data_IF_676874397437
#
_entry.id   IF_676874397437
#
_cell.length_a   1.000
_cell.length_b   1.000
_cell.length_c   1.000
_cell.angle_alpha   90.00
_cell.angle_beta   90.00
_cell.angle_gamma   90.00
#
_symmetry.space_group_name_H-M   'P 1'
#
loop_
_entity.id
_entity.type
_entity.pdbx_description
1 polymer ?
#
# COMPACT_ATOMS: atom_id res chain seq x y z
N UNK A 1 -44.76 5.29 17.27
CA UNK A 1 -44.05 4.58 16.65
C UNK A 1 -42.94 5.00 14.99
N UNK A 2 -42.04 5.80 15.54
CA UNK A 2 -41.71 6.72 14.42
C UNK A 2 -40.50 5.93 13.78
N UNK A 3 -41.14 5.23 12.59
CA UNK A 3 -40.34 3.91 11.72
C UNK A 3 -39.71 4.92 10.74
N UNK A 4 -38.29 5.74 10.91
CA UNK A 4 -37.74 6.02 10.09
C UNK A 4 -36.59 5.12 9.19
N UNK A 5 -35.94 5.42 8.10
CA UNK A 5 -34.80 4.38 7.95
C UNK A 5 -33.26 5.26 8.66
N UNK A 6 -32.81 3.59 9.59
CA UNK A 6 -31.50 4.31 10.10
C UNK A 6 -30.59 5.14 9.28
N UNK A 7 -30.12 6.39 9.97
CA UNK A 7 -28.67 7.06 9.33
C UNK A 7 -27.87 6.84 10.45
N UNK A 8 -27.05 6.01 9.75
CA UNK A 8 -25.86 5.92 10.12
C UNK A 8 -24.86 7.36 10.56
N UNK A 9 -24.51 7.54 11.52
CA UNK A 9 -23.44 8.38 11.23
C UNK A 9 -21.86 7.96 11.71
N UNK A 10 -21.06 8.33 10.32
CA UNK A 10 -19.70 7.99 10.25
C UNK A 10 -19.09 9.12 11.06
N UNK A 11 -18.53 8.75 12.14
CA UNK A 11 -17.85 9.38 13.16
C UNK A 11 -16.44 10.13 12.68
N UNK A 12 -16.03 9.01 11.68
CA UNK A 12 -14.58 9.19 11.21
C UNK A 12 -14.62 9.44 9.57
N UNK A 13 -14.55 10.47 8.83
CA UNK A 13 -14.61 10.25 7.28
C UNK A 13 -13.17 9.71 6.67
N UNK A 14 -11.73 9.88 7.32
CA UNK A 14 -10.81 9.46 7.37
C UNK A 14 -10.68 8.33 8.37
N UNK A 15 -10.98 6.68 8.04
CA UNK A 15 -10.25 5.89 9.13
C UNK A 15 -8.86 5.30 8.59
N UNK A 16 -7.87 5.49 9.93
CA UNK A 16 -6.46 4.97 9.92
C UNK A 16 -6.27 3.57 9.17
N UNK A 17 -5.85 3.27 7.66
CA UNK A 17 -5.54 2.47 6.56
C UNK A 17 -4.54 2.02 7.45
N UNK A 18 -4.52 0.58 7.38
CA UNK A 18 -3.12 0.34 7.90
C UNK A 18 -2.54 -1.14 7.19
N UNK A 19 -1.69 -0.87 6.68
CA UNK A 19 -0.55 -1.93 5.35
C UNK A 19 0.41 -2.51 6.31
N UNK A 20 0.22 -4.50 5.70
CA UNK A 20 1.72 -5.11 6.48
C UNK A 20 2.38 -4.91 4.84
N UNK A 21 4.11 -4.29 5.72
CA UNK A 21 4.68 -4.23 4.87
C UNK A 21 5.78 -5.57 4.46
N UNK A 22 6.38 -6.03 3.62
CA UNK A 22 6.97 -6.75 3.47
C UNK A 22 8.85 -6.64 2.87
N UNK A 23 10.15 -6.70 2.89
CA UNK A 23 11.15 -6.85 2.22
C UNK A 23 11.84 -7.56 2.78
N UNK A 24 12.61 -7.65 1.29
CA UNK A 24 13.75 -8.33 1.11
C UNK A 24 14.85 -7.63 1.02
N UNK A 25 16.40 -7.92 1.77
CA UNK A 25 16.95 -6.49 1.47
C UNK A 25 18.48 -7.67 1.37
N UNK A 26 19.69 -7.20 0.71
CA UNK A 26 21.32 -7.90 0.66
C UNK A 26 21.32 -6.97 2.02
N UNK A 27 22.71 -7.57 2.66
CA UNK A 27 23.27 -7.09 3.53
C UNK A 27 23.71 -5.83 3.70
N UNK A 28 24.06 -5.13 2.95
CA UNK A 28 23.94 -3.78 3.17
C UNK A 28 22.95 -3.01 2.93
N UNK A 29 21.69 -3.68 2.05
CA UNK A 29 20.50 -2.67 1.71
C UNK A 29 19.44 -3.27 3.72
N UNK A 30 19.65 -3.86 4.49
CA UNK A 30 19.46 -4.37 5.37
C UNK A 30 20.04 -3.11 6.42
N UNK A 31 21.33 -2.95 6.51
CA UNK A 31 21.92 -1.74 7.17
C UNK A 31 21.34 -0.14 6.85
N UNK A 32 21.44 -0.23 5.79
CA UNK A 32 21.05 1.29 5.24
C UNK A 32 19.37 1.38 5.80
N UNK A 33 18.58 0.22 5.90
CA UNK A 33 17.26 0.22 6.41
C UNK A 33 17.04 0.18 7.48
N UNK A 34 18.31 0.00 8.87
CA UNK A 34 17.77 0.03 10.48
C UNK A 34 18.41 1.02 10.28
N UNK A 35 19.42 2.17 9.89
CA UNK A 35 19.87 3.22 9.86
C UNK A 35 18.14 3.85 9.70
N UNK A 36 17.32 3.87 8.28
CA UNK A 36 16.28 4.79 8.16
C UNK A 36 15.41 4.12 8.78
N UNK A 37 14.86 3.24 9.64
CA UNK A 37 13.99 2.85 10.65
C UNK A 37 13.98 4.12 12.05
N UNK A 38 15.63 3.85 12.66
CA UNK A 38 16.09 4.96 13.17
C UNK A 38 16.34 6.04 13.50
N UNK A 39 16.22 6.64 12.20
CA UNK A 39 15.93 8.06 12.08
C UNK A 39 14.51 7.95 11.27
N UNK A 40 13.72 7.34 11.07
CA UNK A 40 12.06 7.39 10.55
C UNK A 40 11.57 8.04 12.35
N UNK A 41 11.90 6.93 13.31
CA UNK A 41 11.25 6.35 14.48
C UNK A 41 9.73 6.59 14.46
N UNK A 42 8.98 7.62 14.80
CA UNK A 42 7.50 7.60 14.84
C UNK A 42 7.02 8.81 13.75
N UNK A 43 8.11 9.40 13.14
CA UNK A 43 7.67 10.09 12.05
C UNK A 43 6.67 10.11 10.97
N UNK A 44 6.25 10.86 10.63
CA UNK A 44 5.64 10.49 8.76
C UNK A 44 7.02 10.44 7.94
N UNK A 45 6.92 9.31 6.63
CA UNK A 45 7.82 9.20 5.79
C UNK A 45 7.03 8.60 4.43
N UNK A 46 7.52 9.12 3.43
CA UNK A 46 6.33 9.12 2.04
C UNK A 46 7.45 7.59 1.21
N UNK A 47 6.75 6.71 1.53
CA UNK A 47 7.14 5.31 0.35
C UNK A 47 6.42 4.97 -0.78
N UNK A 48 6.91 4.19 -1.56
CA UNK A 48 5.93 3.89 -2.57
C UNK A 48 5.31 2.62 -2.19
N UNK A 49 4.27 2.32 -2.10
CA UNK A 49 3.15 0.99 -1.56
C UNK A 49 2.67 0.40 -2.64
N UNK A 50 2.72 -0.84 -3.22
CA UNK A 50 2.20 -1.58 -4.07
C UNK A 50 0.76 -1.99 -3.63
N UNK A 51 -0.70 -1.43 -4.29
CA UNK A 51 -1.75 -1.55 -3.86
C UNK A 51 -2.32 -2.03 -5.28
N UNK A 52 -3.67 -2.08 -4.66
CA UNK A 52 -4.79 -2.86 -6.26
C UNK A 52 -4.36 -1.73 -7.33
N UNK A 53 -4.38 -0.40 -7.07
CA UNK A 53 -4.22 0.30 -8.19
C UNK A 53 -3.17 0.60 -9.15
N UNK A 54 -2.06 -0.18 -8.21
CA UNK A 54 -0.85 0.13 -8.49
C UNK A 54 0.64 0.60 -7.67
N UNK A 55 1.43 0.67 -8.19
CA UNK A 55 2.44 1.88 -6.82
C UNK A 55 2.38 2.60 -6.93
N UNK A 56 2.31 3.45 -6.10
CA UNK A 56 1.66 4.91 -5.22
C UNK A 56 2.19 5.44 -4.17
N UNK A 57 3.10 6.47 -4.25
CA UNK A 57 3.60 7.11 -2.87
C UNK A 57 2.60 7.47 -2.38
N UNK A 58 2.82 7.16 -0.95
CA UNK A 58 2.01 7.42 0.28
C UNK A 58 2.82 7.79 1.29
N UNK A 59 2.32 8.89 2.25
CA UNK A 59 3.01 8.63 3.11
C UNK A 59 2.26 8.19 4.57
N UNK A 60 3.30 7.46 5.10
CA UNK A 60 3.05 6.44 6.19
C UNK A 60 3.49 7.07 6.95
N UNK A 61 3.48 5.82 8.16
CA UNK A 61 4.64 5.91 9.58
C UNK A 61 4.49 4.32 10.55
N UNK A 62 5.24 4.31 10.94
CA UNK A 62 5.72 2.86 11.48
C UNK A 62 4.66 2.85 12.90
N UNK A 63 3.86 1.63 12.63
CA UNK A 63 2.95 1.64 14.25
C UNK A 63 3.92 0.71 15.21
N UNK A 64 5.06 -0.09 14.40
CA UNK A 64 5.73 -0.54 15.89
C UNK A 64 7.28 -0.79 15.03
N UNK A 65 8.56 -0.93 15.73
CA UNK A 65 9.44 -1.36 15.19
C UNK A 65 9.68 -2.00 14.10
N UNK A 66 9.85 -2.18 12.84
CA UNK A 66 9.83 -3.33 12.09
C UNK A 66 10.81 -4.66 12.82
N UNK A 67 10.02 -5.57 12.67
CA UNK A 67 10.63 -7.06 12.87
C UNK A 67 11.52 -7.63 11.69
N UNK A 68 12.70 -8.08 12.68
CA UNK A 68 13.52 -8.67 11.23
C UNK A 68 14.95 -8.44 12.54
N UNK A 69 16.14 -8.50 11.61
CA UNK A 69 16.37 -9.24 10.69
C UNK A 69 16.49 -10.85 10.09
N UNK A 70 15.76 -11.36 9.93
CA UNK A 70 15.33 -12.97 9.34
C UNK A 70 16.27 -12.84 8.33
N UNK A 71 17.01 -14.24 8.42
CA UNK A 71 17.76 -15.01 7.16
C UNK A 71 16.84 -15.32 6.38
N UNK A 72 16.89 -15.23 5.05
CA UNK A 72 16.08 -16.02 4.08
C UNK A 72 16.92 -16.59 2.79
N UNK A 73 16.65 -17.44 2.33
CA UNK A 73 18.07 -18.54 1.38
C UNK A 73 19.26 -18.23 1.86
N UNK A 74 20.32 -17.85 0.96
CA UNK A 74 21.80 -17.71 1.14
C UNK A 74 22.17 -16.07 2.11
N UNK A 75 21.49 -15.43 1.78
CA UNK A 75 22.35 -13.95 1.52
C UNK A 75 21.51 -12.77 1.63
N UNK A 76 20.02 -12.99 1.75
CA UNK A 76 19.01 -12.22 2.26
C UNK A 76 18.21 -12.06 3.30
N UNK A 77 17.82 -10.76 3.39
CA UNK A 77 17.39 -10.74 5.00
C UNK A 77 16.08 -9.83 5.16
N UNK A 78 14.99 -10.87 5.40
CA UNK A 78 13.73 -10.25 5.65
C UNK A 78 12.75 -9.64 6.31
N UNK A 79 13.07 -8.54 6.54
CA UNK A 79 11.81 -7.37 7.56
C UNK A 79 10.56 -7.41 7.39
N UNK A 80 9.97 -6.93 8.04
CA UNK A 80 8.37 -6.88 8.25
C UNK A 80 7.96 -5.98 9.43
N UNK A 81 6.70 -4.64 8.44
CA UNK A 81 6.51 -4.17 9.28
C UNK A 81 5.06 -3.39 9.05
N UNK A 82 4.46 -2.79 9.97
CA UNK A 82 3.06 -2.75 10.32
C UNK A 82 3.23 -1.15 9.96
N UNK A 83 2.76 -0.65 9.16
CA UNK A 83 2.37 1.18 8.82
C UNK A 83 1.11 1.34 8.79
N UNK A 84 0.63 2.55 9.52
CA UNK A 84 -0.32 3.32 9.19
C UNK A 84 -0.37 4.29 7.97
N UNK A 85 -1.08 4.51 7.10
CA UNK A 85 -1.33 4.82 6.10
C UNK A 85 -2.10 6.27 6.46
N UNK A 86 -1.49 7.52 5.74
CA UNK A 86 -2.42 8.81 6.22
C UNK A 86 -3.61 8.73 5.29
N UNK A 87 -3.80 8.15 4.11
CA UNK A 87 -4.52 8.32 2.92
C UNK A 87 -4.77 6.58 2.89
N UNK A 88 -6.11 6.24 2.58
CA UNK A 88 -6.29 4.47 1.77
C UNK A 88 -6.18 4.98 0.44
N UNK A 89 -5.32 4.38 -0.47
CA UNK A 89 -5.13 4.19 -1.60
C UNK A 89 -6.72 3.37 -2.23
N UNK A 90 -7.27 4.47 -2.51
CA UNK A 90 -8.80 3.83 -3.18
C UNK A 90 -8.55 4.64 -4.13
N UNK A 91 -9.97 3.71 -5.62
CA UNK A 91 -10.10 4.48 -6.42
C UNK A 91 -11.72 5.34 -6.06
N UNK A 92 -11.82 6.40 -7.29
CA UNK A 92 -12.65 6.98 -6.72
C UNK A 92 -14.03 6.61 -6.70
N UNK A 93 -14.99 6.79 -5.96
CA UNK A 93 -16.49 5.42 -5.71
C UNK A 93 -17.01 5.77 -7.15
N UNK A 94 -16.75 7.12 -7.54
CA UNK A 94 -17.58 7.41 -8.94
C UNK A 94 -17.21 6.48 -10.31
N UNK A 95 -16.34 5.93 -10.00
CA UNK A 95 -15.55 5.19 -11.31
C UNK A 95 -15.83 4.17 -11.48
N UNK A 96 -16.54 3.25 -9.80
CA UNK A 96 -17.02 2.07 -9.69
C UNK A 96 -18.53 1.84 -9.85
N UNK A 97 -19.01 3.24 -9.58
CA UNK A 97 -20.96 3.16 -9.93
C UNK A 97 -21.30 3.65 -11.49
N UNK A 98 -20.25 4.59 -12.00
CA UNK A 98 -20.45 4.81 -13.54
C UNK A 98 -19.86 3.98 -14.31
N UNK A 99 -18.88 3.54 -14.45
CA UNK A 99 -18.02 3.12 -15.11
C UNK A 99 -17.30 1.62 -14.79
N UNK A 100 -17.83 0.92 -14.41
CA UNK A 100 -17.11 -0.24 -13.71
C UNK A 100 -16.31 -1.54 -15.15
N UNK A 101 -17.06 -1.26 -16.52
CA UNK A 101 -16.34 -1.51 -17.87
C UNK A 101 -14.98 -1.28 -17.60
N UNK A 102 -14.65 -0.37 -17.60
CA UNK A 102 -13.15 0.66 -17.44
C UNK A 102 -12.36 0.09 -16.65
N UNK A 103 -12.83 -0.09 -14.91
CA UNK A 103 -11.95 -0.72 -14.47
C UNK A 103 -11.26 -2.33 -15.25
N UNK A 104 -12.50 -2.79 -15.17
CA UNK A 104 -12.31 -4.70 -16.27
C UNK A 104 -11.21 -4.14 -17.42
N UNK A 105 -11.01 -3.25 -17.70
CA UNK A 105 -10.18 -3.14 -19.12
C UNK A 105 -8.90 -2.13 -18.78
N UNK A 106 -8.58 -1.62 -17.47
CA UNK A 106 -7.38 -1.02 -17.10
C UNK A 106 -6.08 -1.65 -18.11
N UNK A 107 -6.17 -3.27 -18.04
CA UNK A 107 -5.04 -3.61 -18.72
C UNK A 107 -5.10 -3.26 -20.12
N UNK A 108 -5.97 -3.19 -21.07
CA UNK A 108 -6.21 -2.72 -22.31
C UNK A 108 -5.23 -2.67 -23.14
N UNK A 109 -4.70 -1.29 -22.77
CA UNK A 109 -3.02 -0.77 -23.52
C UNK A 109 -2.34 -1.83 -23.61
N UNK A 110 -1.75 -1.90 -21.92
CA UNK A 110 -0.70 -3.19 -22.45
C UNK A 110 -1.20 -4.80 -22.77
N UNK A 111 -2.50 -5.16 -23.26
CA UNK A 111 -2.61 -6.49 -23.22
C UNK A 111 -2.97 -6.26 -25.49
N UNK A 112 -3.89 -4.61 -25.53
CA UNK A 112 -3.19 -4.79 -27.36
C UNK A 112 -2.07 -4.27 -27.69
N UNK A 113 -1.08 -3.99 -26.83
CA UNK A 113 0.25 -3.44 -27.94
C UNK A 113 0.98 -4.68 -27.63
N UNK A 114 1.00 -6.10 -26.23
CA UNK A 114 1.80 -6.64 -26.75
C UNK A 114 1.65 -7.87 -27.31
N UNK A 115 0.00 -8.22 -27.63
CA UNK A 115 -0.44 -8.92 -28.34
C UNK A 115 -0.71 -8.70 -29.55
N UNK A 116 -0.26 -7.53 -30.32
CA UNK A 116 -0.16 -7.10 -31.57
C UNK A 116 1.59 -7.04 -32.49
N UNK A 117 2.18 -7.13 -30.63
CA UNK A 117 3.57 -7.18 -31.14
C UNK A 117 4.00 -8.16 -32.19
N UNK A 118 4.77 -7.98 -33.34
CA UNK A 118 5.44 -9.52 -34.09
C UNK A 118 6.68 -9.73 -33.49
N UNK A 119 6.55 -11.02 -33.34
CA UNK A 119 7.57 -12.00 -32.79
C UNK A 119 9.44 -11.80 -33.31
#
# INVERSE_FOLDING_TARGET
MVSGRARQRVAYTSVPAYADLSWLFTALQGMIFESFVAAAGGDWFMISIKSPIGYIAQECRFMESPQGPQLVGVNLWSYKAKVELREKPSLDPSYALYYPSIILQLDIFDRAMNEAWPQ
#
